data_IF_760830720781
#
_entry.id   IF_760830720781
#
_cell.length_a   1.000
_cell.length_b   1.000
_cell.length_c   1.000
_cell.angle_alpha   90.00
_cell.angle_beta   90.00
_cell.angle_gamma   90.00
#
_symmetry.space_group_name_H-M   'P 1'
#
loop_
_entity.id
_entity.type
_entity.pdbx_description
1 polymer ?
#
# COMPACT_ATOMS: atom_id res chain seq x y z
N UNK A 1 28.78 12.66 -5.74
CA UNK A 1 28.04 12.21 -4.33
C UNK A 1 26.38 12.01 -4.71
N UNK A 2 26.16 10.94 -5.00
CA UNK A 2 24.67 10.19 -4.83
C UNK A 2 23.96 10.82 -3.50
N UNK A 3 23.12 11.27 -3.46
CA UNK A 3 22.26 11.83 -2.67
C UNK A 3 21.70 10.25 -2.21
N UNK A 4 21.39 10.00 -1.10
CA UNK A 4 20.51 8.87 -0.99
C UNK A 4 18.88 9.26 -0.91
N UNK A 5 18.01 8.47 -1.06
CA UNK A 5 17.02 8.49 -1.23
C UNK A 5 16.33 9.00 0.28
N UNK A 6 15.05 9.60 -0.02
CA UNK A 6 14.73 9.64 1.57
C UNK A 6 14.05 8.55 1.75
N UNK A 7 14.04 8.17 3.07
CA UNK A 7 13.04 7.12 3.73
C UNK A 7 11.61 7.09 3.96
N UNK A 8 11.11 6.66 3.50
CA UNK A 8 9.30 6.74 3.82
C UNK A 8 8.46 5.28 4.16
N UNK A 9 7.37 5.74 5.08
CA UNK A 9 6.68 4.38 5.28
C UNK A 9 5.45 4.59 4.61
N UNK A 10 4.83 3.60 3.92
CA UNK A 10 3.56 3.95 3.33
C UNK A 10 2.26 3.51 4.12
N UNK A 11 1.34 3.92 4.15
CA UNK A 11 -0.17 3.24 5.11
C UNK A 11 -1.34 3.66 4.19
N UNK A 12 -1.66 2.17 4.05
CA UNK A 12 -2.68 2.44 3.41
C UNK A 12 -4.13 2.18 4.06
N UNK A 13 -4.97 3.06 3.80
CA UNK A 13 -6.19 2.71 4.14
C UNK A 13 -7.36 1.90 3.55
N UNK A 14 -7.01 0.46 3.78
CA UNK A 14 -8.05 -0.76 2.71
C UNK A 14 -9.47 -0.21 2.64
N UNK A 15 -10.05 0.21 3.40
CA UNK A 15 -11.75 0.63 3.49
C UNK A 15 -11.67 1.97 2.80
N UNK A 16 -11.36 3.00 2.81
CA UNK A 16 -11.32 4.17 2.29
C UNK A 16 -10.73 3.88 0.48
N UNK A 17 -9.79 3.02 -0.05
CA UNK A 17 -9.64 2.59 -0.76
C UNK A 17 -10.45 2.51 -2.04
N UNK A 18 -11.03 0.58 -0.93
CA UNK A 18 -12.08 -0.17 -1.11
C UNK A 18 -12.92 0.81 -2.03
N UNK A 19 -13.71 1.56 -0.99
CA UNK A 19 -15.02 2.17 -1.46
C UNK A 19 -14.78 3.45 -2.63
N UNK A 20 -13.83 3.89 -2.51
CA UNK A 20 -13.24 5.22 -4.33
C UNK A 20 -13.09 3.96 -5.13
N UNK A 21 -12.36 2.73 -5.02
CA UNK A 21 -12.57 2.36 -6.37
C UNK A 21 -13.76 1.67 -6.34
N UNK A 22 -14.71 1.32 -5.82
CA UNK A 22 -15.73 1.11 -6.40
C UNK A 22 -16.77 2.08 -7.13
N UNK A 23 -16.41 3.12 -6.16
CA UNK A 23 -17.24 4.08 -7.17
C UNK A 23 -16.41 5.29 -8.68
N UNK A 24 -15.27 4.65 -8.37
CA UNK A 24 -14.87 5.05 -9.61
C UNK A 24 -14.96 4.00 -11.26
N UNK A 25 -14.81 2.77 -10.08
CA UNK A 25 -15.21 1.73 -11.34
C UNK A 25 -13.69 1.19 -11.92
N UNK A 26 -12.56 1.51 -11.01
CA UNK A 26 -11.28 0.77 -11.59
C UNK A 26 -9.84 0.93 -9.96
N UNK A 27 -9.72 -0.36 -10.53
CA UNK A 27 -8.87 -0.87 -9.29
C UNK A 27 -7.38 -0.50 -9.15
N UNK A 28 -6.54 0.06 -8.33
CA UNK A 28 -5.59 -0.06 -7.82
C UNK A 28 -4.85 -0.74 -8.61
N UNK A 29 -3.55 -0.90 -8.80
CA UNK A 29 -2.21 -2.26 -8.88
C UNK A 29 -1.20 -1.76 -8.06
N UNK A 30 -1.37 -2.44 -7.15
CA UNK A 30 0.09 -1.78 -5.79
C UNK A 30 0.73 -2.54 -6.14
N UNK A 31 1.47 -3.25 -6.74
CA UNK A 31 2.25 -3.50 -7.74
C UNK A 31 3.07 -2.59 -8.39
N UNK A 32 2.61 -2.21 -9.14
CA UNK A 32 2.77 -1.00 -9.60
C UNK A 32 3.18 0.04 -9.33
N UNK A 33 2.49 0.25 -8.07
CA UNK A 33 2.41 1.80 -7.44
C UNK A 33 3.70 1.64 -6.16
N UNK A 34 4.09 0.76 -5.47
CA UNK A 34 5.16 0.39 -4.91
C UNK A 34 6.10 0.91 -5.71
N UNK A 35 6.11 -0.39 -6.76
CA UNK A 35 7.11 0.25 -7.86
C UNK A 35 7.26 1.03 -8.33
N UNK A 36 6.73 2.23 -8.55
CA UNK A 36 6.72 3.72 -8.60
C UNK A 36 7.02 4.38 -7.92
N UNK A 37 7.04 4.08 -6.31
CA UNK A 37 7.68 4.82 -5.36
C UNK A 37 8.81 4.38 -4.60
N UNK A 38 9.48 3.25 -5.04
CA UNK A 38 10.87 2.70 -4.59
C UNK A 38 11.72 3.44 -6.08
N UNK A 39 10.91 4.21 -6.65
CA UNK A 39 11.85 4.68 -8.13
C UNK A 39 12.69 6.20 -7.17
N UNK A 40 11.87 7.23 -6.30
CA UNK A 40 12.04 8.24 -5.85
C UNK A 40 12.63 8.00 -4.20
N UNK A 41 11.80 6.85 -3.92
CA UNK A 41 11.81 7.00 -2.16
C UNK A 41 12.74 4.96 -2.00
N UNK A 42 13.23 5.35 -0.85
CA UNK A 42 14.04 4.07 -0.07
C UNK A 42 12.62 3.21 0.68
N UNK A 43 11.25 2.98 -0.15
CA UNK A 43 10.73 2.60 1.03
C UNK A 43 10.66 1.50 1.60
N UNK A 44 10.44 1.61 3.43
CA UNK A 44 10.79 0.72 4.08
C UNK A 44 9.92 -0.35 4.42
N UNK A 45 8.41 0.15 4.65
CA UNK A 45 7.80 -0.53 4.80
C UNK A 45 6.40 0.35 3.95
N UNK A 46 5.07 -0.89 3.58
CA UNK A 46 4.57 -1.05 2.58
C UNK A 46 2.98 -1.31 3.09
N UNK A 47 2.42 -0.78 4.45
CA UNK A 47 1.32 -1.71 5.20
C UNK A 47 -0.47 -0.96 4.66
N UNK A 48 -1.14 -2.27 4.28
CA UNK A 48 -2.21 -2.12 3.77
C UNK A 48 -2.94 -2.86 5.02
N UNK A 49 -3.49 -2.01 5.55
CA UNK A 49 -4.69 -1.82 6.38
C UNK A 49 -6.47 -1.68 6.07
N UNK A 50 -6.73 -3.21 6.47
CA UNK A 50 -8.52 -3.62 5.68
C UNK A 50 -8.60 -3.84 7.03
N UNK A 51 -10.07 -4.09 7.05
CA UNK A 51 -10.82 -4.57 8.45
C UNK A 51 -10.87 -5.87 8.23
N UNK A 52 -10.66 -6.45 9.27
CA UNK A 52 -11.15 -8.48 9.44
C UNK A 52 -12.43 -8.47 9.36
N UNK A 53 -13.04 -9.30 9.05
CA UNK A 53 -13.82 -10.23 9.67
C UNK A 53 -14.04 -10.87 10.97
N UNK A 54 -14.58 -10.71 11.76
CA UNK A 54 -14.38 -11.08 13.51
C UNK A 54 -13.47 -12.44 13.46
N UNK A 55 -13.54 -13.56 12.34
CA UNK A 55 -13.21 -14.46 12.23
C UNK A 55 -12.13 -15.10 11.45
N UNK A 56 -11.49 -14.29 10.79
CA UNK A 56 -10.24 -14.52 9.98
C UNK A 56 -9.12 -13.57 10.78
N UNK A 57 -8.16 -14.53 11.28
CA UNK A 57 -6.80 -14.73 12.02
C UNK A 57 -6.17 -14.25 10.82
N UNK A 58 -5.54 -12.81 11.02
CA UNK A 58 -4.55 -12.14 10.30
C UNK A 58 -3.76 -13.15 9.10
N UNK A 59 -3.81 -13.01 8.05
CA UNK A 59 -3.38 -14.04 7.25
C UNK A 59 -1.99 -13.25 7.18
N UNK A 60 -0.98 -13.21 7.80
CA UNK A 60 0.68 -13.29 7.64
C UNK A 60 1.40 -13.47 6.32
N UNK A 61 1.25 -12.36 5.65
CA UNK A 61 2.70 -12.64 4.54
C UNK A 61 2.41 -12.80 3.69
N UNK A 62 2.50 -11.99 2.52
CA UNK A 62 3.82 -12.19 1.71
C UNK A 62 4.04 -10.88 1.43
#
# INVERSE_FOLDING_TARGET
MKREKPKVIVFIDGANMFYSQHDLGWIFDWKKIKKLLDKTFDVKEFNYYTPLKENEERQKKQ
#
